data_IF_265830472852
#
_entry.id   IF_265830472852
#
_cell.length_a   1.000
_cell.length_b   1.000
_cell.length_c   1.000
_cell.angle_alpha   90.00
_cell.angle_beta   90.00
_cell.angle_gamma   90.00
#
_symmetry.space_group_name_H-M   'P 1'
#
loop_
_entity.id
_entity.type
_entity.pdbx_description
1 polymer ?
#
# COMPACT_ATOMS: atom_id res chain seq x y z
N UNK A 1 -49.06 -58.45 -17.86
CA UNK A 1 -48.45 -59.24 -16.82
C UNK A 1 -46.79 -59.21 -16.71
N UNK A 2 -45.97 -58.72 -15.76
CA UNK A 2 -44.81 -58.51 -15.01
C UNK A 2 -44.92 -57.83 -13.92
N UNK A 3 -45.62 -58.13 -13.01
CA UNK A 3 -45.15 -57.49 -11.72
C UNK A 3 -44.41 -58.70 -10.71
N UNK A 4 -43.42 -58.61 -11.13
CA UNK A 4 -42.55 -59.10 -9.76
C UNK A 4 -41.18 -58.93 -9.94
N UNK A 5 -40.68 -57.95 -9.02
CA UNK A 5 -39.50 -56.79 -8.85
C UNK A 5 -38.85 -55.39 -8.02
N UNK A 6 -40.11 -55.61 -6.91
CA UNK A 6 -40.08 -54.11 -5.89
C UNK A 6 -40.09 -55.17 -4.65
N UNK A 7 -38.97 -56.06 -4.42
CA UNK A 7 -39.15 -56.58 -3.14
C UNK A 7 -37.65 -56.20 -2.17
N UNK A 8 -36.70 -55.78 -2.77
CA UNK A 8 -35.25 -55.57 -2.48
C UNK A 8 -34.56 -54.31 -2.15
N UNK A 9 -35.26 -53.21 -2.35
CA UNK A 9 -34.82 -52.15 -1.62
C UNK A 9 -35.03 -51.86 -0.14
N UNK A 10 -33.35 -52.32 0.34
CA UNK A 10 -32.92 -52.30 1.19
C UNK A 10 -33.64 -51.32 2.51
N UNK A 11 -34.50 -51.30 3.57
CA UNK A 11 -34.71 -50.16 4.65
C UNK A 11 -33.53 -49.38 4.91
N UNK A 12 -33.12 -48.48 4.21
CA UNK A 12 -31.97 -47.19 4.53
C UNK A 12 -32.36 -45.85 4.64
N UNK A 13 -31.44 -45.08 4.73
CA UNK A 13 -32.02 -43.73 4.53
C UNK A 13 -30.62 -42.71 3.97
N UNK A 14 -31.66 -41.80 2.88
CA UNK A 14 -30.47 -41.41 2.41
C UNK A 14 -29.14 -40.43 2.68
N UNK A 15 -28.21 -40.59 2.80
CA UNK A 15 -26.96 -39.32 3.11
C UNK A 15 -27.17 -38.26 2.25
N UNK A 16 -26.78 -36.92 2.40
CA UNK A 16 -26.94 -35.29 1.99
C UNK A 16 -26.27 -35.97 0.55
N UNK A 17 -25.35 -36.68 -0.20
CA UNK A 17 -24.47 -37.18 -0.68
C UNK A 17 -25.20 -38.64 -1.71
N UNK A 18 -26.21 -38.69 -1.69
CA UNK A 18 -27.40 -40.04 -2.59
C UNK A 18 -26.95 -41.36 -2.17
N UNK A 19 -25.94 -41.67 -0.96
CA UNK A 19 -25.92 -42.99 -0.55
C UNK A 19 -27.11 -43.46 0.05
N UNK A 20 -27.88 -44.31 0.19
CA UNK A 20 -28.51 -45.42 1.31
C UNK A 20 -27.00 -45.91 2.62
N UNK A 21 -27.42 -45.45 3.67
CA UNK A 21 -27.10 -46.48 4.76
C UNK A 21 -27.74 -47.05 5.51
N UNK A 22 -27.41 -47.62 6.30
CA UNK A 22 -28.37 -48.21 7.64
C UNK A 22 -28.61 -47.28 8.74
N UNK A 23 -29.56 -47.91 9.45
CA UNK A 23 -29.98 -46.84 10.75
C UNK A 23 -28.51 -47.33 11.76
N UNK A 24 -28.08 -48.18 11.76
CA UNK A 24 -26.74 -48.63 12.97
C UNK A 24 -25.82 -47.77 12.13
N UNK A 25 -25.06 -47.54 10.83
CA UNK A 25 -24.28 -47.07 10.15
C UNK A 25 -24.66 -45.43 10.58
N UNK A 26 -26.06 -44.71 10.54
CA UNK A 26 -25.89 -43.73 11.00
C UNK A 26 -25.88 -43.16 12.27
N UNK A 27 -26.10 -43.97 13.25
CA UNK A 27 -25.85 -44.11 15.04
C UNK A 27 -24.02 -44.19 15.00
N UNK A 28 -23.82 -44.73 14.39
CA UNK A 28 -22.03 -44.59 14.60
C UNK A 28 -21.56 -43.47 13.78
N UNK A 29 -21.98 -43.04 12.74
CA UNK A 29 -21.43 -41.70 11.95
C UNK A 29 -21.72 -40.52 13.20
N UNK A 30 -23.44 -40.44 13.60
CA UNK A 30 -23.65 -39.07 14.93
C UNK A 30 -22.45 -39.78 16.03
N UNK A 31 -21.97 -41.05 16.12
CA UNK A 31 -20.98 -40.95 17.86
C UNK A 31 -20.05 -40.28 16.88
N UNK A 32 -19.43 -40.67 16.11
CA UNK A 32 -18.11 -40.16 15.60
C UNK A 32 -18.20 -38.52 15.35
N UNK A 33 -19.25 -37.99 15.20
CA UNK A 33 -19.46 -36.40 14.67
C UNK A 33 -19.58 -35.72 16.13
N UNK A 34 -20.14 -36.59 16.91
CA UNK A 34 -20.43 -36.10 18.26
C UNK A 34 -19.04 -35.65 18.93
N UNK A 35 -18.10 -37.25 18.95
CA UNK A 35 -16.38 -37.15 19.13
C UNK A 35 -15.07 -35.53 18.50
N UNK A 36 -15.71 -35.59 17.60
CA UNK A 36 -15.20 -34.66 16.46
C UNK A 36 -15.80 -33.32 16.73
N UNK A 37 -17.24 -32.86 17.27
CA UNK A 37 -17.36 -31.72 17.66
C UNK A 37 -16.78 -30.71 18.79
N UNK A 38 -15.82 -30.97 19.54
CA UNK A 38 -14.63 -29.99 19.76
C UNK A 38 -13.84 -29.62 19.11
N UNK A 39 -13.79 -29.83 17.76
CA UNK A 39 -13.06 -28.90 15.94
C UNK A 39 -13.11 -28.37 15.38
N UNK A 40 -14.69 -27.88 15.59
CA UNK A 40 -15.12 -27.42 14.88
C UNK A 40 -15.30 -25.41 14.75
N UNK A 41 -14.85 -25.46 15.73
CA UNK A 41 -14.50 -24.02 16.00
C UNK A 41 -13.08 -23.38 15.22
N UNK A 42 -12.57 -24.34 15.27
CA UNK A 42 -11.02 -23.91 14.38
C UNK A 42 -11.19 -24.16 13.16
N UNK A 43 -12.11 -24.89 12.44
CA UNK A 43 -12.00 -24.72 10.62
C UNK A 43 -12.72 -23.32 10.37
N UNK A 44 -13.64 -22.81 10.91
CA UNK A 44 -14.48 -21.87 10.93
C UNK A 44 -13.66 -20.50 10.84
N UNK A 45 -12.79 -20.29 12.01
CA UNK A 45 -12.20 -19.70 12.56
C UNK A 45 -10.58 -19.11 11.16
N UNK A 46 -10.59 -20.11 10.73
CA UNK A 46 -9.32 -20.58 9.41
C UNK A 46 -9.45 -20.14 7.83
N UNK A 47 -10.89 -20.40 8.27
CA UNK A 47 -11.38 -19.30 6.33
C UNK A 47 -11.68 -17.92 6.76
N UNK A 48 -11.95 -17.34 7.49
CA UNK A 48 -12.62 -16.16 8.07
C UNK A 48 -11.75 -14.95 7.76
N UNK A 49 -10.99 -15.47 8.27
CA UNK A 49 -10.15 -14.20 9.87
C UNK A 49 -8.78 -14.47 9.35
N UNK A 50 -8.11 -15.13 8.80
CA UNK A 50 -6.78 -15.19 8.43
C UNK A 50 -6.57 -14.69 7.01
N UNK A 51 -7.45 -15.23 6.53
CA UNK A 51 -7.31 -14.99 5.23
C UNK A 51 -7.59 -13.99 4.69
N UNK A 52 -8.77 -13.34 5.56
CA UNK A 52 -9.14 -11.88 4.94
C UNK A 52 -7.89 -11.25 5.50
N UNK A 53 -7.01 -10.99 6.98
CA UNK A 53 -6.24 -9.97 7.48
C UNK A 53 -4.58 -10.12 6.43
N UNK A 54 -4.80 -11.47 5.83
CA UNK A 54 -3.23 -11.71 4.77
C UNK A 54 -3.57 -10.90 3.34
N UNK A 55 -4.92 -10.85 3.16
CA UNK A 55 -5.19 -9.73 1.83
C UNK A 55 -5.49 -8.68 1.89
N UNK A 56 -5.63 -8.10 3.04
CA UNK A 56 -5.34 -6.67 3.82
C UNK A 56 -4.24 -6.30 3.92
N UNK A 57 -3.36 -6.81 4.64
CA UNK A 57 -1.94 -7.11 5.01
C UNK A 57 -1.00 -7.05 3.78
N UNK A 58 -1.75 -7.57 2.29
CA UNK A 58 -1.05 -7.62 0.98
C UNK A 58 -1.05 -6.42 0.23
N UNK A 59 -2.34 -5.92 0.30
CA UNK A 59 -2.86 -4.82 -0.21
C UNK A 59 -2.05 -3.29 0.51
N UNK A 60 -2.13 -3.23 2.03
CA UNK A 60 -1.04 -2.84 2.44
C UNK A 60 0.37 -2.43 2.51
N UNK A 61 0.78 -3.38 2.23
CA UNK A 61 1.96 -3.85 1.85
C UNK A 61 2.37 -3.36 0.26
N UNK A 62 1.62 -3.36 -0.49
CA UNK A 62 1.57 -3.49 -2.06
C UNK A 62 1.82 -1.60 -2.23
N UNK A 63 0.56 -1.09 -1.32
CA UNK A 63 0.33 0.74 -1.37
C UNK A 63 1.57 1.27 -0.63
N UNK A 64 2.15 0.39 0.26
CA UNK A 64 3.65 1.00 1.35
C UNK A 64 4.79 1.03 -0.13
N UNK A 65 4.77 -0.12 -0.20
CA UNK A 65 5.88 -0.32 -1.39
C UNK A 65 5.88 0.56 -2.55
N UNK A 66 4.21 1.08 -3.21
CA UNK A 66 4.45 2.04 -4.06
C UNK A 66 4.25 3.50 -3.80
N UNK A 67 3.92 4.04 -2.61
CA UNK A 67 4.43 4.94 -1.50
C UNK A 67 6.02 5.37 -1.28
N UNK A 68 6.76 4.23 -1.11
CA UNK A 68 8.47 4.06 -0.65
C UNK A 68 9.14 4.44 -2.24
N UNK A 69 8.57 3.88 -3.21
CA UNK A 69 9.24 4.26 -4.66
C UNK A 69 8.85 5.53 -4.79
N UNK A 70 7.72 5.98 -4.93
CA UNK A 70 8.02 7.74 -4.98
C UNK A 70 8.22 8.70 -4.03
N UNK A 71 8.54 8.25 -3.07
CA UNK A 71 9.57 8.64 -1.91
C UNK A 71 10.42 8.89 -2.14
N UNK A 72 11.31 7.69 -2.44
CA UNK A 72 12.45 7.77 -3.00
C UNK A 72 13.30 8.54 -4.29
N UNK A 73 12.14 8.63 -5.03
CA UNK A 73 11.92 9.38 -6.19
C UNK A 73 12.38 11.15 -5.60
N UNK A 74 10.97 11.71 -4.77
CA UNK A 74 11.07 13.04 -4.26
C UNK A 74 12.36 13.28 -3.24
N UNK A 75 12.56 12.27 -2.86
CA UNK A 75 14.29 12.50 -1.66
C UNK A 75 15.88 12.83 -2.44
N UNK A 76 15.34 11.79 -3.53
CA UNK A 76 16.85 12.31 -4.72
C UNK A 76 16.31 13.47 -5.17
N UNK A 77 15.40 13.76 -6.01
CA UNK A 77 15.70 15.25 -6.51
C UNK A 77 15.80 15.98 -5.59
N UNK A 78 15.46 16.07 -4.03
CA UNK A 78 15.26 16.89 -3.28
C UNK A 78 16.66 17.40 -2.49
N UNK A 79 17.59 16.36 -2.79
CA UNK A 79 18.84 15.85 -2.47
C UNK A 79 19.86 16.46 -3.85
N UNK A 80 19.31 17.07 -4.49
CA UNK A 80 19.78 17.08 -5.80
C UNK A 80 19.59 18.34 -5.90
N UNK A 81 18.90 19.11 -5.91
CA UNK A 81 18.49 20.54 -5.59
C UNK A 81 19.22 21.26 -4.59
N UNK A 82 18.95 20.39 -3.12
CA UNK A 82 19.89 21.12 -2.21
C UNK A 82 21.39 21.38 -2.89
N UNK A 83 22.04 20.04 -3.41
CA UNK A 83 23.06 20.37 -4.03
C UNK A 83 23.90 21.67 -4.76
N UNK A 84 22.39 21.40 -6.09
CA UNK A 84 22.41 22.72 -6.84
C UNK A 84 22.26 23.94 -6.36
N UNK A 85 21.48 24.08 -5.28
CA UNK A 85 21.24 25.07 -4.49
C UNK A 85 22.28 25.63 -3.89
N UNK A 86 23.47 24.78 -3.80
CA UNK A 86 24.56 25.11 -2.93
C UNK A 86 25.85 25.26 -3.57
N UNK A 87 25.83 25.08 -5.11
CA UNK A 87 26.75 25.34 -6.14
C UNK A 87 26.01 26.59 -6.21
N UNK A 88 24.97 26.91 -6.60
CA UNK A 88 24.39 28.76 -6.99
C UNK A 88 25.20 29.23 -5.83
N UNK A 89 24.73 29.25 -4.80
CA UNK A 89 25.05 30.28 -3.43
C UNK A 89 26.03 30.25 -3.14
N UNK A 90 27.22 29.75 -4.05
CA UNK A 90 28.48 29.58 -3.82
C UNK A 90 29.26 30.24 -5.32
N UNK A 91 28.78 30.11 -6.32
CA UNK A 91 28.74 30.81 -7.84
C UNK A 91 28.23 32.24 -7.38
N UNK A 92 27.24 32.22 -6.98
CA UNK A 92 26.69 33.85 -6.11
C UNK A 92 27.85 34.33 -5.36
N UNK A 93 28.67 34.21 -4.61
CA UNK A 93 29.22 34.78 -3.52
C UNK A 93 30.72 35.06 -4.34
N UNK A 94 31.11 34.24 -5.26
CA UNK A 94 32.41 34.23 -5.75
C UNK A 94 32.03 35.13 -6.86
N UNK A 95 31.14 35.32 -7.59
CA UNK A 95 31.02 36.71 -9.04
C UNK A 95 30.53 37.95 -8.20
N UNK A 96 29.77 38.04 -6.70
CA UNK A 96 29.81 39.11 -6.06
C UNK A 96 31.59 39.76 -5.82
N UNK A 97 32.44 38.73 -5.41
CA UNK A 97 33.74 39.09 -5.21
C UNK A 97 34.89 39.65 -6.70
N UNK A 98 34.37 39.07 -7.21
CA UNK A 98 34.49 39.11 -8.61
C UNK A 98 34.33 40.68 -9.37
N UNK A 99 33.28 41.22 -9.17
CA UNK A 99 32.47 42.17 -9.09
C UNK A 99 33.45 42.87 -8.62
N UNK A 100 33.60 42.85 -7.31
CA UNK A 100 34.41 44.23 -6.68
C UNK A 100 35.88 43.95 -7.02
N UNK A 101 36.30 43.33 -6.92
CA UNK A 101 37.82 42.71 -7.58
C UNK A 101 38.23 43.61 -8.53
N UNK A 102 37.13 42.74 -9.77
CA UNK A 102 37.36 44.36 -11.33
C UNK A 102 37.09 45.07 -10.89
N UNK A 103 36.33 46.01 -9.94
CA UNK A 103 36.15 47.24 -9.59
C UNK A 103 37.40 48.05 -8.92
N UNK A 104 38.02 47.03 -8.28
CA UNK A 104 39.59 47.94 -7.43
C UNK A 104 40.65 47.16 -8.28
N UNK A 105 40.34 46.76 -9.34
CA UNK A 105 40.88 46.86 -10.53
C UNK A 105 42.60 45.93 -10.24
N UNK A 106 42.15 44.97 -9.32
CA UNK A 106 42.84 43.65 -8.54
C UNK A 106 42.39 42.56 -9.21
N UNK A 107 43.33 42.55 -10.24
CA UNK A 107 43.58 41.46 -11.65
C UNK A 107 43.86 40.39 -11.03
N UNK A 108 44.84 40.18 -10.33
CA UNK A 108 45.40 38.74 -8.98
C UNK A 108 44.20 37.88 -8.92
N UNK A 109 43.44 38.58 -7.82
CA UNK A 109 42.22 38.56 -7.39
C UNK A 109 41.05 37.99 -8.16
N UNK A 110 41.21 38.84 -8.77
CA UNK A 110 40.23 38.89 -10.44
C UNK A 110 40.28 37.39 -11.26
N UNK A 111 41.60 37.03 -11.44
CA UNK A 111 41.84 35.81 -12.01
C UNK A 111 41.69 34.42 -11.35
N UNK A 112 41.99 34.37 -10.34
CA UNK A 112 41.98 33.42 -9.55
C UNK A 112 40.27 33.26 -8.78
N UNK A 113 39.39 34.16 -8.82
CA UNK A 113 38.43 34.40 -9.04
C UNK A 113 37.21 33.23 -10.04
N UNK A 114 37.91 34.40 -11.26
CA UNK A 114 37.50 33.20 -12.65
C UNK A 114 37.81 31.91 -12.34
N UNK A 115 38.89 31.59 -12.27
CA UNK A 115 38.87 30.13 -12.68
C UNK A 115 38.61 29.28 -10.93
N UNK A 116 38.07 29.87 -10.14
CA UNK A 116 37.12 29.21 -8.62
C UNK A 116 35.52 29.22 -9.49
N UNK A 117 35.10 30.12 -10.25
CA UNK A 117 33.91 30.04 -10.81
C UNK A 117 33.75 29.00 -11.89
N UNK A 118 34.80 28.89 -12.53
CA UNK A 118 34.96 27.81 -13.79
C UNK A 118 35.16 26.23 -13.34
N UNK A 119 35.92 26.10 -11.99
CA UNK A 119 35.52 24.62 -11.99
C UNK A 119 34.48 24.79 -10.93
N UNK A 120 33.66 25.79 -10.01
CA UNK A 120 32.11 25.47 -10.17
C UNK A 120 30.56 25.58 -10.93
N UNK A 121 31.11 25.74 -12.17
CA UNK A 121 30.60 25.88 -13.44
C UNK A 121 30.37 24.40 -14.01
N UNK A 122 32.38 24.04 -14.18
CA UNK A 122 31.63 22.32 -14.50
C UNK A 122 31.20 21.58 -12.77
N UNK A 123 31.24 21.52 -12.18
CA UNK A 123 30.23 20.89 -11.12
C UNK A 123 28.85 21.17 -11.54
N UNK A 124 28.57 22.72 -11.75
CA UNK A 124 27.56 22.42 -12.17
C UNK A 124 26.63 21.87 -13.39
N UNK A 125 27.38 21.74 -14.52
CA UNK A 125 27.14 20.91 -15.59
C UNK A 125 27.66 19.24 -15.51
N UNK A 126 28.16 19.15 -14.15
CA UNK A 126 28.41 17.59 -13.95
C UNK A 126 26.54 17.20 -13.17
N UNK A 127 26.26 18.27 -12.21
CA UNK A 127 25.20 17.82 -11.11
C UNK A 127 23.91 18.26 -12.48
N UNK A 128 23.88 19.05 -13.46
CA UNK A 128 22.71 19.07 -14.14
C UNK A 128 22.64 18.23 -15.30
N UNK A 129 23.92 17.12 -15.47
CA UNK A 129 23.40 15.86 -16.26
C UNK A 129 22.87 14.78 -15.69
N UNK A 130 23.64 14.55 -14.10
CA UNK A 130 23.41 13.58 -13.42
C UNK A 130 21.91 14.06 -13.02
N UNK A 131 21.30 15.39 -12.70
CA UNK A 131 19.80 15.36 -12.63
C UNK A 131 18.98 15.16 -13.43
N UNK A 132 19.93 15.25 -15.31
CA UNK A 132 18.78 14.90 -16.12
C UNK A 132 18.70 13.50 -15.98
N UNK A 133 19.79 12.26 -16.00
CA UNK A 133 20.33 10.66 -16.38
C UNK A 133 18.68 10.65 -15.34
N UNK A 134 19.37 11.14 -13.74
CA UNK A 134 18.04 10.90 -12.72
C UNK A 134 16.56 10.92 -13.61
N UNK A 135 16.32 11.90 -13.81
CA UNK A 135 14.98 12.05 -14.25
C UNK A 135 14.46 11.53 -15.25
N UNK A 136 15.37 10.63 -16.56
CA UNK A 136 15.16 9.84 -17.57
C UNK A 136 14.82 8.23 -16.59
N UNK A 137 15.80 7.92 -15.81
CA UNK A 137 15.64 6.63 -15.34
C UNK A 137 15.01 6.36 -14.16
N UNK A 138 14.41 7.80 -13.69
CA UNK A 138 13.04 7.86 -12.49
C UNK A 138 11.29 7.93 -13.48
N UNK A 139 11.52 8.09 -14.64
CA UNK A 139 10.34 8.48 -15.16
C UNK A 139 9.08 7.39 -14.98
N UNK A 140 8.91 6.44 -14.93
CA UNK A 140 8.40 5.32 -14.57
C UNK A 140 7.78 5.41 -13.15
N UNK A 141 8.39 6.37 -12.53
CA UNK A 141 7.83 6.51 -10.77
C UNK A 141 7.57 7.44 -10.44
N UNK A 142 7.65 8.49 -11.31
CA UNK A 142 7.32 9.80 -10.94
C UNK A 142 5.69 10.22 -11.18
N UNK A 143 4.96 9.22 -11.96
CA UNK A 143 3.53 9.28 -11.60
C UNK A 143 3.18 7.85 -11.43
N UNK A 144 2.29 7.93 -10.17
CA UNK A 144 1.58 7.16 -9.17
C UNK A 144 0.35 7.02 -9.49
N UNK A 145 -0.29 6.14 -10.00
CA UNK A 145 -1.72 6.19 -9.36
C UNK A 145 -1.84 5.27 -8.26
N UNK A 146 -2.67 5.66 -6.92
CA UNK A 146 -2.85 5.50 -5.68
C UNK A 146 -3.95 5.09 -5.47
N UNK A 147 -4.03 3.58 -5.70
CA UNK A 147 -5.67 2.32 -5.57
C UNK A 147 -5.45 2.42 -4.39
N UNK A 148 -6.38 1.93 -4.19
CA UNK A 148 -6.93 1.34 -2.88
C UNK A 148 -8.22 0.18 -3.35
N UNK A 149 -7.65 -0.76 -3.20
CA UNK A 149 -8.26 -2.02 -3.87
C UNK A 149 -9.21 -1.49 -5.72
N UNK A 150 -9.90 -1.70 -5.66
CA UNK A 150 -10.84 -1.06 -7.06
C UNK A 150 -11.07 0.68 -6.96
N UNK A 151 -10.61 1.10 -5.61
CA UNK A 151 -11.07 2.55 -5.55
C UNK A 151 -9.40 3.45 -5.64
N UNK A 152 -9.67 3.99 -6.75
CA UNK A 152 -8.46 5.52 -7.16
C UNK A 152 -8.76 5.94 -6.14
N UNK A 153 -8.12 6.44 -5.18
CA UNK A 153 -7.50 7.14 -4.52
C UNK A 153 -7.04 8.80 -4.98
N UNK A 154 -6.71 8.92 -5.97
CA UNK A 154 -5.86 10.00 -6.50
C UNK A 154 -4.46 10.04 -7.37
N UNK A 155 -3.67 10.77 -8.17
CA UNK A 155 -2.83 10.43 -9.09
C UNK A 155 -2.02 11.38 -8.00
N UNK A 156 -0.96 10.76 -8.24
CA UNK A 156 0.03 11.72 -7.64
C UNK A 156 1.52 11.85 -8.51
N UNK A 157 1.73 13.28 -9.21
CA UNK A 157 2.83 13.48 -10.34
C UNK A 157 4.02 14.27 -9.36
N UNK A 158 5.07 13.41 -9.58
CA UNK A 158 6.67 14.59 -9.51
C UNK A 158 6.80 14.90 -10.66
N UNK A 159 6.79 16.33 -10.67
CA UNK A 159 7.32 17.53 -11.91
C UNK A 159 8.91 16.45 -12.09
N UNK A 160 9.56 16.49 -13.28
CA UNK A 160 11.17 16.45 -13.58
C UNK A 160 11.74 17.86 -12.76
N UNK A 161 12.50 17.27 -11.66
CA UNK A 161 13.47 18.87 -11.54
C UNK A 161 14.22 19.20 -12.68
N UNK A 162 14.42 20.47 -12.91
CA UNK A 162 15.46 20.94 -14.04
C UNK A 162 16.20 21.94 -13.20
N UNK A 163 17.24 21.62 -13.65
CA UNK A 163 18.58 22.73 -13.33
C UNK A 163 19.25 22.72 -14.85
N UNK A 164 19.78 23.98 -15.18
CA UNK A 164 20.12 24.55 -16.42
C UNK A 164 21.90 24.29 -15.68
N UNK A 165 22.64 24.21 -17.28
CA UNK A 165 23.80 23.80 -17.43
C UNK A 165 24.12 25.22 -17.38
N UNK A 166 25.60 25.15 -16.87
CA UNK A 166 26.68 26.35 -17.08
C UNK A 166 26.35 26.93 -18.64
N UNK A 167 26.16 27.79 -18.77
CA UNK A 167 26.95 28.13 -19.73
C UNK A 167 28.23 29.25 -19.94
N UNK A 168 29.06 29.18 -20.87
CA UNK A 168 29.84 29.43 -21.01
C UNK A 168 30.47 31.09 -20.22
N UNK A 169 31.56 30.82 -19.56
CA UNK A 169 31.52 32.28 -18.56
C UNK A 169 32.77 32.72 -19.98
N UNK A 170 32.09 34.07 -20.08
CA UNK A 170 33.18 35.44 -20.09
C UNK A 170 32.39 36.21 -19.32
N UNK A 171 33.49 36.46 -18.26
CA UNK A 171 33.41 37.51 -17.30
C UNK A 171 34.17 38.17 -17.31
N UNK A 172 34.68 39.44 -18.23
CA UNK A 172 35.88 40.43 -18.38
C UNK A 172 35.73 41.20 -17.82
N UNK A 173 34.18 41.90 -17.97
CA UNK A 173 33.31 42.95 -18.02
C UNK A 173 32.91 43.25 -16.86
N UNK A 174 32.14 44.24 -15.98
CA UNK A 174 31.26 44.33 -14.98
C UNK A 174 29.88 44.19 -15.43
N UNK A 175 29.55 44.25 -16.43
CA UNK A 175 28.42 43.96 -16.89
C UNK A 175 27.98 43.01 -17.15
N UNK A 176 28.84 41.72 -17.83
CA UNK A 176 28.78 40.50 -17.64
C UNK A 176 28.85 39.62 -16.62
N UNK A 177 29.49 40.33 -15.23
CA UNK A 177 29.14 39.75 -13.93
C UNK A 177 28.01 40.26 -13.67
N UNK A 178 27.35 41.24 -14.08
CA UNK A 178 26.25 41.72 -13.26
C UNK A 178 25.15 40.74 -13.78
N UNK A 179 24.89 40.70 -15.13
CA UNK A 179 24.13 39.53 -15.69
C UNK A 179 24.22 38.46 -15.39
N UNK A 180 25.43 37.74 -14.97
CA UNK A 180 25.54 36.46 -14.78
C UNK A 180 25.49 36.33 -12.99
N UNK A 181 24.86 37.52 -12.60
CA UNK A 181 24.72 37.57 -11.09
C UNK A 181 23.24 37.22 -10.95
N UNK A 182 22.42 37.87 -11.96
CA UNK A 182 21.23 37.63 -12.09
C UNK A 182 20.96 36.79 -12.81
N UNK A 183 21.05 35.91 -13.24
CA UNK A 183 20.97 34.31 -13.99
C UNK A 183 20.93 33.39 -12.59
N UNK A 184 21.88 33.59 -11.69
CA UNK A 184 22.16 32.96 -10.46
C UNK A 184 21.38 33.34 -9.31
N UNK A 185 20.71 34.71 -9.92
CA UNK A 185 19.45 34.99 -9.13
C UNK A 185 18.28 34.21 -9.25
N UNK A 186 17.51 34.22 -10.58
CA UNK A 186 16.72 33.76 -11.12
C UNK A 186 16.60 32.02 -10.99
N UNK A 187 18.11 31.31 -11.23
CA UNK A 187 18.20 30.07 -11.15
C UNK A 187 17.81 29.75 -9.59
N UNK A 188 18.53 30.74 -8.46
CA UNK A 188 18.62 30.17 -7.02
C UNK A 188 16.33 30.29 -6.69
N UNK A 189 15.95 31.10 -7.23
CA UNK A 189 14.62 30.88 -7.16
C UNK A 189 13.79 30.39 -7.57
N UNK A 190 14.10 29.46 -8.62
CA UNK A 190 13.80 28.39 -9.44
C UNK A 190 13.68 27.30 -8.14
N UNK A 191 14.93 27.01 -8.15
CA UNK A 191 15.20 25.96 -6.92
C UNK A 191 13.88 26.12 -6.20
N UNK A 192 14.61 26.99 -5.62
CA UNK A 192 14.13 27.34 -4.07
C UNK A 192 11.93 26.85 -4.66
N UNK A 193 11.47 27.50 -5.42
CA UNK A 193 10.29 27.07 -5.93
C UNK A 193 9.99 25.68 -5.81
N UNK A 194 11.34 24.84 -7.20
CA UNK A 194 11.15 23.41 -7.05
C UNK A 194 11.10 22.72 -5.94
N UNK A 195 11.86 23.29 -4.85
CA UNK A 195 12.15 22.67 -3.61
C UNK A 195 10.72 23.08 -3.08
N UNK A 196 10.12 23.62 -2.70
CA UNK A 196 8.51 23.81 -2.83
C UNK A 196 7.50 22.98 -2.73
N UNK A 197 7.54 23.05 -4.20
CA UNK A 197 6.72 21.94 -4.60
C UNK A 197 6.80 20.52 -4.10
N UNK A 198 8.19 19.94 -4.43
CA UNK A 198 8.52 18.57 -3.76
C UNK A 198 7.94 18.63 -2.38
N UNK A 199 8.13 19.98 -1.89
CA UNK A 199 7.43 20.02 -0.38
C UNK A 199 5.75 19.43 -0.13
N UNK A 200 5.17 20.40 -1.16
CA UNK A 200 3.59 20.18 -1.23
C UNK A 200 3.08 19.02 -1.28
N UNK A 201 3.60 18.17 -2.41
CA UNK A 201 3.83 16.63 -2.72
C UNK A 201 3.90 15.92 -1.81
N UNK A 202 5.30 16.20 -1.11
CA UNK A 202 4.94 14.85 -0.06
C UNK A 202 4.07 14.86 1.37
N UNK A 203 3.65 16.25 1.35
CA UNK A 203 2.79 16.45 2.03
C UNK A 203 1.18 15.85 1.96
N UNK A 204 1.12 16.23 0.79
CA UNK A 204 -0.04 15.46 -0.20
C UNK A 204 -0.22 13.82 -0.46
N UNK A 205 1.20 13.53 -0.32
CA UNK A 205 1.33 11.86 -0.06
C UNK A 205 1.36 11.54 1.55
N UNK A 206 1.80 12.39 2.59
CA UNK A 206 1.36 11.95 3.71
C UNK A 206 -0.19 12.00 3.90
N UNK A 207 -0.65 12.92 3.51
CA UNK A 207 -2.00 12.82 3.55
C UNK A 207 -2.62 11.81 3.21
N UNK A 208 -2.63 10.66 1.73
CA UNK A 208 -2.58 9.47 1.28
C UNK A 208 -2.56 8.61 2.09
N UNK A 209 -1.51 8.65 2.35
CA UNK A 209 -1.08 7.15 3.44
C UNK A 209 -1.65 7.21 4.66
N UNK A 210 -2.26 8.34 5.36
CA UNK A 210 -3.07 8.48 6.21
C UNK A 210 -4.09 7.93 6.32
N UNK A 211 -4.85 8.08 5.15
CA UNK A 211 -6.15 8.28 4.72
C UNK A 211 -6.55 6.93 4.29
N UNK A 212 -5.32 5.90 3.61
CA UNK A 212 -5.97 4.68 3.43
C UNK A 212 -5.35 4.00 4.70
N UNK A 213 -4.08 4.02 5.52
CA UNK A 213 -4.16 3.32 6.45
C UNK A 213 -5.51 3.44 7.35
N UNK A 214 -5.71 4.64 7.68
CA UNK A 214 -7.16 4.32 8.07
C UNK A 214 -8.42 4.20 7.52
N UNK A 215 -8.99 4.04 6.23
CA UNK A 215 -9.59 3.05 5.51
C UNK A 215 -9.66 1.45 5.87
N UNK A 216 -8.18 1.19 5.88
CA UNK A 216 -8.04 -0.51 5.69
C UNK A 216 -8.09 -0.60 6.66
N UNK A 217 -7.78 -0.26 8.26
CA UNK A 217 -8.03 -0.43 9.17
C UNK A 217 -9.29 -0.26 9.81
N UNK A 218 -10.36 0.64 9.33
CA UNK A 218 -11.44 0.41 9.23
C UNK A 218 -12.38 -0.61 8.35
N UNK A 219 -12.33 -0.80 7.39
CA UNK A 219 -12.29 -2.06 6.60
C UNK A 219 -12.51 -3.19 6.72
N UNK A 220 -10.61 -3.86 7.61
CA UNK A 220 -10.53 -4.86 8.07
C UNK A 220 -11.45 -4.92 9.61
N UNK A 221 -11.70 -3.95 10.42
CA UNK A 221 -12.45 -4.43 11.64
C UNK A 221 -13.72 -4.13 10.89
N UNK A 222 -14.84 -4.09 10.13
CA UNK A 222 -16.33 -3.99 9.89
C UNK A 222 -16.20 -5.32 8.91
N UNK A 223 -15.57 -5.96 8.41
CA UNK A 223 -15.34 -7.32 8.02
C UNK A 223 -14.81 -8.03 8.76
N UNK A 224 -14.09 -8.42 9.68
CA UNK A 224 -13.69 -9.04 10.62
C UNK A 224 -15.31 -9.11 11.91
N UNK A 225 -15.42 -8.02 12.29
CA UNK A 225 -16.88 -7.93 12.52
C UNK A 225 -18.56 -8.83 11.94
N UNK A 226 -18.48 -8.52 10.62
CA UNK A 226 -19.85 -9.15 10.44
C UNK A 226 -19.27 -11.10 10.06
N UNK A 227 -17.88 -10.78 9.66
CA UNK A 227 -17.50 -12.54 9.84
C UNK A 227 -18.27 -13.16 11.03
N UNK A 228 -17.52 -12.08 11.96
CA UNK A 228 -17.76 -12.60 13.58
C UNK A 228 -19.23 -12.92 14.02
N UNK A 229 -20.31 -11.77 13.50
CA UNK A 229 -21.90 -11.86 13.86
C UNK A 229 -21.91 -13.18 12.32
N UNK A 230 -21.67 -13.22 11.29
CA UNK A 230 -22.17 -14.79 10.69
C UNK A 230 -21.61 -15.79 11.63
N UNK A 231 -20.93 -15.96 11.75
CA UNK A 231 -19.80 -17.07 12.72
C UNK A 231 -21.02 -17.37 14.03
N UNK A 232 -21.37 -16.22 14.54
CA UNK A 232 -22.01 -16.25 15.98
C UNK A 232 -23.44 -16.78 15.49
N UNK A 233 -24.13 -16.26 14.34
CA UNK A 233 -25.42 -16.53 13.80
C UNK A 233 -25.36 -18.24 13.62
N UNK A 234 -24.77 -18.75 12.99
CA UNK A 234 -24.23 -19.94 12.54
C UNK A 234 -23.93 -21.00 13.62
N UNK A 235 -23.54 -20.48 14.51
CA UNK A 235 -23.25 -21.13 15.93
C UNK A 235 -24.40 -21.19 16.83
N UNK A 236 -25.56 -20.43 16.46
CA UNK A 236 -26.68 -20.31 17.33
C UNK A 236 -27.65 -21.15 16.27
N UNK A 237 -27.84 -20.97 14.84
CA UNK A 237 -28.65 -21.72 14.20
C UNK A 237 -28.13 -23.24 14.42
N UNK A 238 -26.85 -23.56 14.67
CA UNK A 238 -26.21 -24.77 14.63
C UNK A 238 -26.77 -25.34 16.14
N UNK A 239 -26.80 -24.59 17.21
CA UNK A 239 -27.13 -24.72 18.30
C UNK A 239 -28.40 -25.19 18.92
N UNK A 240 -29.27 -24.40 18.32
CA UNK A 240 -30.93 -24.26 17.61
C UNK A 240 -31.18 -25.77 17.36
N UNK A 241 -30.59 -25.95 16.60
CA UNK A 241 -30.23 -27.43 15.43
C UNK A 241 -30.71 -28.50 16.51
N UNK A 242 -29.00 -28.12 17.20
CA UNK A 242 -29.35 -30.14 17.94
C UNK A 242 -30.00 -29.86 19.20
N UNK A 243 -29.92 -28.86 20.21
CA UNK A 243 -31.10 -28.56 21.05
C UNK A 243 -32.92 -28.87 20.52
N UNK A 244 -33.40 -28.71 19.26
CA UNK A 244 -34.49 -28.99 18.67
C UNK A 244 -34.47 -30.45 18.69
N UNK A 245 -32.96 -31.13 17.70
CA UNK A 245 -32.88 -32.25 17.71
C UNK A 245 -32.44 -33.67 18.89
N UNK A 246 -32.41 -32.83 19.98
CA UNK A 246 -32.41 -33.31 21.16
C UNK A 246 -33.95 -33.04 22.14
N UNK A 247 -34.49 -32.19 21.70
CA UNK A 247 -35.75 -32.40 22.28
C UNK A 247 -36.72 -33.50 21.75
N UNK A 248 -36.75 -33.47 20.18
CA UNK A 248 -37.54 -34.24 19.71
C UNK A 248 -37.01 -35.64 19.91
N UNK A 249 -35.93 -35.92 20.17
CA UNK A 249 -35.62 -37.56 20.64
C UNK A 249 -35.55 -37.59 21.90
N UNK A 250 -35.88 -36.73 23.02
CA UNK A 250 -36.39 -37.23 23.77
C UNK A 250 -38.30 -37.00 24.57
N UNK A 251 -38.81 -36.31 23.17
CA UNK A 251 -40.27 -36.47 23.06
C UNK A 251 -40.28 -38.44 22.32
N UNK A 252 -39.69 -38.82 21.42
CA UNK A 252 -39.53 -39.86 21.27
C UNK A 252 -39.26 -40.86 22.21
N UNK A 253 -38.53 -40.82 23.25
CA UNK A 253 -38.07 -41.80 24.26
C UNK A 253 -39.20 -41.84 25.22
N UNK A 254 -40.08 -40.62 25.53
CA UNK A 254 -40.86 -40.59 26.97
C UNK A 254 -42.46 -41.22 26.19
N UNK A 255 -42.03 -42.01 24.58
CA UNK A 255 -42.79 -42.79 24.18
C UNK A 255 -42.90 -44.38 24.97
N UNK A 256 -41.95 -44.52 25.54
CA UNK A 256 -41.96 -46.31 25.97
C UNK A 256 -42.16 -46.72 27.07
N UNK A 257 -42.42 -45.89 28.28
CA UNK A 257 -43.10 -45.88 29.40
C UNK A 257 -44.33 -45.51 29.16
N UNK A 258 -44.91 -44.76 28.09
CA UNK A 258 -46.21 -44.57 28.13
C UNK A 258 -46.67 -46.02 27.52
N UNK A 259 -45.80 -46.52 26.09
CA UNK A 259 -46.10 -48.45 26.04
C UNK A 259 -46.56 -49.27 26.79
N UNK A 260 -45.51 -49.27 27.96
CA UNK A 260 -45.82 -50.21 28.46
C UNK A 260 -46.77 -49.91 30.04
N UNK A 261 -47.29 -49.12 30.20
CA UNK A 261 -48.46 -48.52 30.52
C UNK A 261 -49.16 -48.66 29.93
N UNK A 262 -49.50 -48.86 28.50
CA UNK A 262 -50.65 -49.76 27.89
C UNK A 262 -50.61 -50.94 27.12
N UNK A 263 -49.71 -51.42 27.89
CA UNK A 263 -49.88 -53.20 27.14
C UNK A 263 -49.22 -54.05 28.80
N UNK A 264 -50.18 -53.57 29.91
CA UNK A 264 -50.47 -54.28 30.81
C UNK A 264 -51.00 -55.30 30.70
#
# INVERSE_FOLDING_TARGET
>A
MDGDKISSVGRGFFTAHGHLKSKEELKLDQRNQTQNSNNSSSAVNQLSGGRVSDVFNSLKTSFLSQANDFISVANRDRKNLKKARSIVKRQLKTARALKDAIKSGDQESADKLRSELQNLSEKRTELAASIKDDNLASAGQRVKNFNRGNKQLGILQLKPVSFAESTKLQLNTKKEVNNFIAELKDDRDTIKSQLNDLRKVRRELKGFIKQTRQALDSLQSGVIDSFGQATATANSISQAITNSGAQALLAHNLSEESVQALLG
#
